data_IF_369218030253
#
_entry.id   IF_369218030253
#
_cell.length_a   1.000
_cell.length_b   1.000
_cell.length_c   1.000
_cell.angle_alpha   90.00
_cell.angle_beta   90.00
_cell.angle_gamma   90.00
#
_symmetry.space_group_name_H-M   'P 1'
#
loop_
_entity.id
_entity.type
_entity.pdbx_description
1 polymer ?
#
# COMPACT_ATOMS: atom_id res chain seq x y z
N UNK A 1 -1.89 11.34 6.97
CA UNK A 1 -1.37 10.13 7.28
C UNK A 1 -1.52 9.31 6.37
N UNK A 2 -0.74 8.14 5.72
CA UNK A 2 -0.72 7.04 4.73
C UNK A 2 -0.71 5.83 5.10
N UNK A 3 -0.89 4.77 4.54
CA UNK A 3 -0.72 3.58 4.84
C UNK A 3 -1.37 2.11 3.63
N UNK A 4 -1.19 0.97 4.39
CA UNK A 4 -1.35 0.29 2.71
C UNK A 4 -2.84 -0.75 3.85
N UNK A 5 -3.51 -1.36 3.29
CA UNK A 5 -4.67 -2.36 3.54
C UNK A 5 -4.53 -3.55 2.78
N UNK A 6 -4.33 -4.96 3.35
CA UNK A 6 -3.91 -5.77 2.66
C UNK A 6 -5.07 -6.58 2.09
N UNK A 7 -5.94 -6.43 0.82
CA UNK A 7 -6.91 -7.17 1.05
C UNK A 7 -7.35 -7.73 0.49
N UNK A 8 -5.85 -8.81 -0.35
CA UNK A 8 -6.25 -10.12 -0.87
C UNK A 8 -4.54 -11.04 -1.05
N UNK A 9 -4.71 -11.96 -1.29
CA UNK A 9 -3.28 -12.86 -1.30
C UNK A 9 -2.38 -13.52 -0.64
N UNK A 10 -1.17 -14.08 -0.37
CA UNK A 10 -0.23 -14.19 0.31
C UNK A 10 0.63 -12.95 0.81
N UNK A 11 0.41 -12.59 2.29
CA UNK A 11 1.13 -11.68 2.94
C UNK A 11 2.86 -11.63 3.01
N UNK A 12 3.20 -13.17 2.34
CA UNK A 12 4.20 -13.93 3.16
C UNK A 12 5.48 -13.10 1.77
N UNK A 13 4.78 -13.32 0.73
CA UNK A 13 5.44 -12.83 -0.55
C UNK A 13 6.51 -11.99 -0.47
N UNK A 14 6.25 -10.69 0.80
CA UNK A 14 7.32 -9.73 0.74
C UNK A 14 8.28 -9.94 1.44
N UNK A 15 8.86 -10.73 2.18
CA UNK A 15 10.03 -12.02 2.92
C UNK A 15 10.69 -12.44 1.21
N UNK A 16 10.20 -12.66 0.09
CA UNK A 16 11.13 -12.89 -1.29
C UNK A 16 12.00 -11.67 -1.82
N UNK A 17 11.30 -10.69 -1.70
CA UNK A 17 12.27 -9.22 -1.67
C UNK A 17 12.85 -9.11 -0.94
N UNK A 18 13.20 -9.53 0.27
CA UNK A 18 13.96 -9.25 1.35
C UNK A 18 15.18 -10.36 1.57
N UNK A 19 16.71 -9.57 1.63
CA UNK A 19 17.77 -10.45 1.93
C UNK A 19 17.79 -11.15 3.60
N UNK A 20 18.23 -12.17 3.26
CA UNK A 20 18.00 -13.03 4.84
C UNK A 20 19.26 -13.98 4.68
N UNK A 21 20.06 -14.28 5.44
CA UNK A 21 21.01 -15.18 6.24
C UNK A 21 21.18 -16.06 5.52
N UNK A 22 19.71 -16.87 5.69
CA UNK A 22 19.59 -18.84 5.25
C UNK A 22 18.08 -18.52 5.44
N UNK A 23 17.53 -19.57 4.20
CA UNK A 23 16.10 -20.05 4.15
C UNK A 23 15.22 -20.40 5.71
N UNK A 24 15.84 -21.09 6.39
CA UNK A 24 15.22 -20.77 7.82
C UNK A 24 14.94 -19.31 8.32
N UNK A 25 15.92 -18.70 8.34
CA UNK A 25 15.07 -17.08 9.06
C UNK A 25 14.09 -16.53 7.76
N UNK A 26 14.27 -16.59 6.82
CA UNK A 26 13.41 -16.45 6.22
C UNK A 26 12.11 -17.17 6.37
N UNK A 27 11.89 -18.12 6.52
CA UNK A 27 10.73 -18.97 6.76
C UNK A 27 10.43 -18.28 7.99
N UNK A 28 11.19 -18.65 9.07
CA UNK A 28 10.42 -18.18 10.30
C UNK A 28 9.93 -16.75 10.48
N UNK A 29 10.08 -15.72 9.36
CA UNK A 29 9.99 -14.32 9.72
C UNK A 29 8.16 -14.18 8.56
N UNK A 30 8.42 -15.18 7.62
CA UNK A 30 6.86 -15.09 7.23
C UNK A 30 6.07 -15.91 8.09
N UNK A 31 6.54 -16.57 9.24
CA UNK A 31 4.98 -17.71 10.12
C UNK A 31 4.87 -16.23 10.84
N UNK A 32 6.00 -15.56 11.54
CA UNK A 32 5.87 -14.15 12.08
C UNK A 32 4.48 -13.24 11.88
N UNK A 33 5.38 -12.84 10.44
CA UNK A 33 4.48 -12.02 9.88
C UNK A 33 2.80 -12.21 9.89
N UNK A 34 2.57 -13.77 9.17
CA UNK A 34 1.21 -14.14 9.17
C UNK A 34 0.91 -14.46 10.80
N UNK A 35 1.10 -14.48 12.00
CA UNK A 35 0.86 -14.79 13.09
C UNK A 35 0.13 -13.15 13.51
N UNK A 36 0.38 -11.83 13.03
CA UNK A 36 0.41 -10.56 13.28
C UNK A 36 -0.31 -9.71 12.10
N UNK A 37 -0.91 -10.58 10.30
CA UNK A 37 -1.30 -9.73 9.52
C UNK A 37 -2.39 -10.08 8.92
N UNK A 38 -3.40 -9.74 8.38
CA UNK A 38 -4.36 -10.75 7.87
C UNK A 38 -4.71 -9.75 7.04
N UNK A 39 -5.44 -10.51 5.48
CA UNK A 39 -6.16 -9.61 4.67
C UNK A 39 -7.63 -9.66 4.43
N UNK A 40 -8.37 -8.69 4.38
CA UNK A 40 -9.57 -8.21 4.20
C UNK A 40 -10.42 -9.54 3.62
N UNK A 41 -9.74 -9.87 2.72
CA UNK A 41 -10.24 -11.52 2.17
C UNK A 41 -10.75 -12.24 3.42
N UNK A 42 -9.34 -13.08 3.93
CA UNK A 42 -9.27 -13.91 5.13
C UNK A 42 -10.05 -13.79 6.29
N UNK A 43 -10.38 -12.46 6.36
CA UNK A 43 -11.44 -11.69 7.55
C UNK A 43 -12.79 -12.22 6.75
N UNK A 44 -13.12 -11.56 5.70
CA UNK A 44 -14.66 -11.95 5.55
C UNK A 44 -14.93 -12.78 4.64
N UNK A 45 -13.99 -14.42 4.17
CA UNK A 45 -13.94 -15.22 3.45
C UNK A 45 -14.54 -14.87 1.93
N UNK A 46 -14.31 -14.03 1.64
CA UNK A 46 -14.49 -13.28 0.42
C UNK A 46 -13.64 -12.08 -0.39
N UNK A 47 -13.40 -12.37 -1.73
CA UNK A 47 -12.65 -11.33 -2.11
C UNK A 47 -13.29 -10.17 -2.23
N UNK A 48 -12.59 -9.14 -2.46
CA UNK A 48 -12.98 -7.33 -2.29
C UNK A 48 -12.35 -6.67 -3.78
N UNK A 49 -13.40 -6.08 -3.72
CA UNK A 49 -12.46 -5.34 -5.33
C UNK A 49 -11.99 -4.21 -4.35
N UNK A 50 -10.89 -3.63 -5.30
CA UNK A 50 -9.96 -2.28 -5.07
C UNK A 50 -11.23 -1.43 -4.73
N UNK A 51 -11.80 -0.99 -5.56
CA UNK A 51 -12.77 0.42 -5.90
C UNK A 51 -14.00 -0.25 -5.39
N UNK A 52 -14.46 -1.47 -4.41
CA UNK A 52 -15.14 -1.21 -3.09
C UNK A 52 -14.75 -1.07 -1.80
N UNK A 53 -13.22 -1.59 -1.66
CA UNK A 53 -12.55 -1.04 -0.66
C UNK A 53 -12.48 0.57 -0.85
N UNK A 54 -12.00 1.37 -1.59
CA UNK A 54 -11.85 3.01 -1.21
C UNK A 54 -12.79 3.47 -1.49
N UNK A 55 -14.13 3.04 -2.26
CA UNK A 55 -15.18 3.46 -1.53
C UNK A 55 -15.65 3.30 -0.53
N UNK A 56 -15.27 2.18 0.20
CA UNK A 56 -16.17 2.03 1.53
C UNK A 56 -14.85 2.79 2.65
N UNK A 57 -13.51 3.76 2.08
CA UNK A 57 -13.01 4.52 2.92
C UNK A 57 -13.32 5.97 2.66
N UNK A 58 -13.93 5.99 1.06
CA UNK A 58 -14.25 7.34 1.49
C UNK A 58 -15.79 7.60 2.09
N UNK A 59 -16.90 6.98 2.17
CA UNK A 59 -17.79 7.08 2.74
C UNK A 59 -17.94 6.89 4.06
N UNK A 60 -16.42 6.37 4.80
CA UNK A 60 -16.18 6.39 6.24
C UNK A 60 -15.68 7.50 6.47
N UNK A 61 -14.67 8.17 6.22
CA UNK A 61 -14.22 9.65 5.93
C UNK A 61 -15.36 11.04 5.92
N UNK A 62 -16.08 10.51 4.81
CA UNK A 62 -17.62 11.68 4.56
C UNK A 62 -17.93 11.67 5.84
N UNK A 63 -18.93 10.08 6.14
CA UNK A 63 -19.41 10.33 7.66
C UNK A 63 -18.55 10.57 9.02
N UNK A 64 -17.77 10.64 9.04
CA UNK A 64 -16.85 11.00 10.34
C UNK A 64 -16.48 12.68 10.42
N UNK A 65 -16.30 12.94 9.29
CA UNK A 65 -16.11 14.85 9.02
C UNK A 65 -17.49 15.67 8.75
N UNK A 66 -18.26 14.75 8.16
CA UNK A 66 -19.51 15.60 7.99
C UNK A 66 -19.25 16.42 6.82
N UNK A 67 -18.18 15.68 5.49
CA UNK A 67 -17.98 16.12 4.36
C UNK A 67 -18.46 15.63 2.99
N UNK A 68 -18.29 15.90 2.14
CA UNK A 68 -18.63 15.14 1.02
C UNK A 68 -17.74 15.39 -0.49
N UNK A 69 -16.87 14.20 -0.30
CA UNK A 69 -15.68 14.21 -1.50
C UNK A 69 -16.55 14.49 -3.11
N UNK A 70 -15.68 14.98 -3.72
CA UNK A 70 -15.78 15.28 -5.13
C UNK A 70 -14.42 14.37 -6.26
N UNK A 71 -14.71 14.13 -7.24
CA UNK A 71 -13.24 13.35 -7.59
C UNK A 71 -12.76 14.52 -8.69
N UNK A 72 -11.34 15.15 -7.95
CA UNK A 72 -10.63 15.84 -8.58
C UNK A 72 -9.72 15.63 -9.86
N UNK A 73 -9.56 16.44 -10.55
CA UNK A 73 -8.06 16.42 -11.20
C UNK A 73 -7.05 16.90 -10.73
N UNK A 74 -5.72 16.42 -10.93
CA UNK A 74 -4.83 17.17 -10.73
C UNK A 74 -4.59 18.31 -11.73
N UNK A 75 -4.19 19.69 -11.30
CA UNK A 75 -3.86 20.89 -11.96
C UNK A 75 -2.65 20.49 -13.10
N UNK A 76 -2.15 21.55 -13.90
CA UNK A 76 -1.39 21.62 -14.31
C UNK A 76 0.00 21.90 -13.66
N UNK A 77 0.05 22.82 -12.45
CA UNK A 77 1.37 22.37 -11.66
C UNK A 77 1.51 21.78 -11.00
N UNK A 78 0.54 20.81 -10.07
CA UNK A 78 0.33 19.47 -9.76
C UNK A 78 0.95 18.40 -10.69
N UNK A 79 0.97 18.35 -12.07
CA UNK A 79 1.17 17.40 -12.88
C UNK A 79 3.01 17.90 -13.33
N UNK A 80 3.35 19.06 -13.72
CA UNK A 80 4.41 19.26 -13.70
C UNK A 80 5.10 19.22 -12.03
N UNK A 81 4.78 19.58 -11.07
CA UNK A 81 5.56 18.99 -10.03
C UNK A 81 6.12 17.55 -9.57
N UNK A 82 4.79 16.43 -10.05
CA UNK A 82 5.10 15.28 -10.11
C UNK A 82 5.96 14.89 -11.26
N UNK A 83 5.87 15.43 -12.41
CA UNK A 83 7.13 14.63 -13.13
C UNK A 83 8.68 15.65 -12.97
N UNK A 84 8.67 16.42 -12.11
CA UNK A 84 10.45 17.00 -11.62
C UNK A 84 10.25 16.18 -10.61
N UNK A 85 9.87 15.90 -9.79
CA UNK A 85 9.83 15.01 -8.39
C UNK A 85 10.39 13.88 -8.85
N UNK A 86 9.57 12.86 -10.04
CA UNK A 86 9.57 11.56 -10.38
C UNK A 86 11.24 11.90 -11.31
N UNK A 87 11.64 12.77 -11.90
CA UNK A 87 12.87 12.79 -12.54
C UNK A 87 14.08 13.08 -11.17
N UNK A 88 14.08 13.98 -10.45
CA UNK A 88 15.29 14.71 -9.66
C UNK A 88 15.12 13.82 -8.52
N UNK A 89 14.39 12.90 -7.86
CA UNK A 89 14.45 12.18 -6.98
C UNK A 89 13.89 10.95 -6.73
N UNK A 90 12.35 10.51 -6.92
CA UNK A 90 11.64 9.11 -6.79
C UNK A 90 12.15 8.22 -8.27
N UNK A 91 12.65 8.71 -8.94
CA UNK A 91 13.53 7.37 -10.16
C UNK A 91 14.96 7.59 -10.18
N UNK A 92 15.20 8.08 -9.52
CA UNK A 92 16.95 8.41 -9.61
C UNK A 92 17.79 8.09 -8.87
N UNK A 93 18.91 7.03 -9.25
CA UNK A 93 19.19 6.08 -8.08
C UNK A 93 20.03 6.58 -6.86
N UNK A 94 20.32 8.11 -6.51
CA UNK A 94 20.82 8.49 -5.66
C UNK A 94 19.86 8.69 -4.05
N UNK A 95 18.75 8.81 -4.70
CA UNK A 95 17.75 8.47 -4.27
C UNK A 95 17.08 7.01 -3.36
N UNK A 96 16.66 6.21 -4.41
CA UNK A 96 16.39 5.37 -4.12
C UNK A 96 17.14 3.85 -3.90
N UNK A 97 18.70 4.08 -3.83
CA UNK A 97 19.91 2.99 -3.48
C UNK A 97 20.48 3.70 -2.57
N UNK A 98 20.36 4.46 -1.89
CA UNK A 98 20.64 4.84 -0.40
C UNK A 98 20.87 3.68 0.42
N UNK A 99 21.76 2.94 0.67
CA UNK A 99 21.81 2.16 1.88
C UNK A 99 22.17 2.64 3.16
#
# INVERSE_FOLDING_TARGET
QHGSLPLTGDLSRICDALIFENESTRQNSKERLLARATTVESVLGVEISWERAAQSLIHGFEAQLGIRFERGKMSASEIQRTEELVKEKYAHPSWTERI
#
